data_IF_042227613281
#
_entry.id   IF_042227613281
#
_cell.length_a   1.000
_cell.length_b   1.000
_cell.length_c   1.000
_cell.angle_alpha   90.00
_cell.angle_beta   90.00
_cell.angle_gamma   90.00
#
_symmetry.space_group_name_H-M   'P 1'
#
loop_
_entity.id
_entity.type
_entity.pdbx_description
1 polymer ?
#
# COMPACT_ATOMS: atom_id res chain seq x y z
N UNK A 1 -33.40 10.40 18.00
CA UNK A 1 -32.33 8.83 18.61
C UNK A 1 -30.88 9.16 18.24
N UNK A 2 -30.05 8.96 19.32
CA UNK A 2 -28.92 8.50 19.38
C UNK A 2 -28.35 7.68 18.68
N UNK A 3 -27.69 7.36 17.35
CA UNK A 3 -26.72 6.10 16.79
C UNK A 3 -26.09 5.44 17.76
N UNK A 4 -26.23 4.48 17.89
CA UNK A 4 -26.07 3.29 19.01
C UNK A 4 -24.76 2.22 18.40
N UNK A 5 -23.82 2.58 18.87
CA UNK A 5 -22.48 1.58 18.30
C UNK A 5 -23.20 0.57 18.70
N UNK A 6 -23.03 -0.21 17.49
CA UNK A 6 -22.85 -2.11 17.78
C UNK A 6 -21.53 -2.36 18.00
N UNK A 7 -21.59 -2.78 19.42
CA UNK A 7 -19.72 -2.62 19.56
C UNK A 7 -19.49 -4.49 18.78
N UNK A 8 -20.60 -5.02 18.80
CA UNK A 8 -19.83 -6.25 18.49
C UNK A 8 -19.91 -6.31 16.85
N UNK A 9 -20.94 -5.72 16.39
CA UNK A 9 -20.65 -5.42 14.78
C UNK A 9 -18.92 -4.90 14.64
N UNK A 10 -19.05 -3.79 15.88
CA UNK A 10 -17.22 -2.92 15.30
C UNK A 10 -16.72 -4.24 15.53
N UNK A 11 -16.74 -5.31 16.54
CA UNK A 11 -15.76 -5.56 16.70
C UNK A 11 -15.40 -7.06 15.64
N UNK A 12 -16.66 -7.32 15.26
CA UNK A 12 -16.59 -7.97 14.16
C UNK A 12 -15.63 -7.57 12.48
N UNK A 13 -16.09 -6.48 12.61
CA UNK A 13 -15.40 -6.01 11.63
C UNK A 13 -13.93 -5.66 11.93
N UNK A 14 -13.19 -5.41 12.99
CA UNK A 14 -12.01 -5.06 12.93
C UNK A 14 -11.33 -6.62 12.96
N UNK A 15 -12.20 -7.77 13.21
CA UNK A 15 -11.84 -8.86 12.44
C UNK A 15 -11.03 -9.42 10.98
N UNK A 16 -12.71 -9.10 10.54
CA UNK A 16 -13.11 -9.45 9.25
C UNK A 16 -13.11 -8.87 7.75
N UNK A 17 -13.09 -7.31 8.62
CA UNK A 17 -13.50 -5.90 7.59
C UNK A 17 -12.27 -5.98 6.95
N UNK A 18 -10.97 -5.54 7.82
CA UNK A 18 -9.60 -5.71 6.77
C UNK A 18 -8.63 -6.85 7.28
N UNK A 19 -8.29 -7.37 6.11
CA UNK A 19 -7.35 -8.47 6.32
C UNK A 19 -6.41 -8.19 5.39
N UNK A 20 -5.45 -7.32 6.73
CA UNK A 20 -4.23 -6.31 5.86
C UNK A 20 -3.34 -7.39 5.45
N UNK A 21 -3.08 -6.91 4.08
CA UNK A 21 -2.00 -8.20 3.48
C UNK A 21 -0.20 -7.62 4.20
N UNK A 22 0.23 -8.91 4.61
CA UNK A 22 1.66 -8.37 4.90
C UNK A 22 2.37 -9.31 3.90
N UNK A 23 3.18 -8.61 3.18
CA UNK A 23 3.67 -9.73 1.97
C UNK A 23 4.79 -10.18 2.43
N UNK A 24 5.08 -11.46 2.27
CA UNK A 24 6.57 -12.56 3.51
C UNK A 24 7.79 -12.30 1.73
N UNK A 25 8.81 -12.11 2.30
CA UNK A 25 9.54 -12.36 1.02
C UNK A 25 9.67 -12.92 0.19
N UNK A 26 10.02 -12.57 -1.02
CA UNK A 26 9.48 -13.13 -2.25
C UNK A 26 9.00 -12.67 -3.47
N UNK A 27 8.19 -12.94 -4.30
CA UNK A 27 7.16 -12.22 -5.53
C UNK A 27 5.69 -13.03 -5.45
N UNK A 28 4.99 -11.69 -5.58
CA UNK A 28 3.67 -12.14 -5.67
C UNK A 28 3.07 -11.06 -6.62
N UNK A 29 1.92 -11.83 -7.02
CA UNK A 29 1.12 -11.38 -8.08
C UNK A 29 -0.09 -10.91 -7.31
N UNK A 30 -0.37 -9.83 -7.90
CA UNK A 30 -1.44 -8.85 -6.90
C UNK A 30 -2.62 -8.17 -7.88
N UNK A 31 -3.66 -8.37 -7.88
CA UNK A 31 -4.81 -7.90 -8.21
C UNK A 31 -5.19 -6.43 -7.61
N UNK A 32 -5.02 -5.76 -8.14
CA UNK A 32 -5.72 -4.57 -7.43
C UNK A 32 -7.54 -4.17 -8.23
N UNK A 33 -7.97 -4.10 -6.98
CA UNK A 33 -9.31 -3.77 -6.86
C UNK A 33 -10.04 -2.79 -6.56
N UNK A 34 -9.71 -1.84 -6.46
CA UNK A 34 -10.19 -0.22 -6.26
C UNK A 34 -8.73 0.81 -6.70
N UNK A 35 -8.99 2.18 -6.82
CA UNK A 35 -7.99 3.16 -6.89
C UNK A 35 -7.39 3.40 -5.46
N UNK A 36 -7.63 3.23 -4.67
CA UNK A 36 -7.58 3.65 -3.34
C UNK A 36 -7.95 4.27 -2.43
N UNK A 37 -7.96 4.36 -1.20
CA UNK A 37 -8.46 5.16 -0.38
C UNK A 37 -7.29 5.71 0.80
N UNK A 38 -7.26 7.13 0.90
CA UNK A 38 -6.21 7.93 1.34
C UNK A 38 -6.82 7.92 3.36
N UNK A 39 -5.47 7.72 4.00
CA UNK A 39 -6.45 7.88 5.77
C UNK A 39 -4.80 8.11 5.93
N UNK A 40 -5.07 8.88 7.24
CA UNK A 40 -3.82 9.08 7.62
C UNK A 40 -3.84 8.07 9.27
N UNK A 41 -2.43 8.18 9.80
CA UNK A 41 -2.40 7.01 11.23
C UNK A 41 -1.32 8.37 11.55
N UNK A 42 -1.08 7.59 12.97
CA UNK A 42 -0.16 8.44 14.17
C UNK A 42 0.96 8.16 13.68
N UNK A 43 2.06 9.01 14.41
CA UNK A 43 3.59 8.63 14.07
C UNK A 43 3.99 7.99 14.98
N UNK A 44 4.80 6.68 14.54
CA UNK A 44 5.09 6.22 16.51
C UNK A 44 6.97 6.69 15.74
N UNK A 45 7.54 6.51 17.19
CA UNK A 45 9.06 6.28 17.30
C UNK A 45 8.93 5.35 18.77
N UNK A 46 9.89 4.17 18.91
CA UNK A 46 10.00 3.39 19.53
C UNK A 46 9.00 2.87 19.88
N UNK A 47 7.88 2.38 19.40
CA UNK A 47 6.76 1.57 19.36
C UNK A 47 6.04 2.34 20.19
N UNK A 48 5.94 4.27 20.48
CA UNK A 48 4.83 4.46 20.59
C UNK A 48 4.91 5.93 20.46
N UNK A 49 3.70 6.76 20.37
CA UNK A 49 2.85 7.49 19.59
C UNK A 49 3.73 8.72 19.78
N UNK A 50 4.20 9.79 18.48
CA UNK A 50 5.20 10.40 18.54
C UNK A 50 4.37 12.03 18.45
N UNK A 51 3.72 12.59 19.31
CA UNK A 51 2.82 13.67 18.70
C UNK A 51 3.28 14.61 17.95
N UNK A 52 4.64 14.95 18.04
CA UNK A 52 5.74 16.17 17.60
C UNK A 52 5.62 15.64 15.89
N UNK A 53 5.15 14.66 15.66
CA UNK A 53 5.43 14.46 14.44
C UNK A 53 4.23 14.42 13.61
N UNK A 54 4.18 14.51 12.53
CA UNK A 54 3.21 15.05 11.38
C UNK A 54 2.29 13.24 11.64
N UNK A 55 1.23 13.57 11.22
CA UNK A 55 0.42 12.13 11.05
C UNK A 55 0.91 11.34 9.03
N UNK A 56 1.41 10.46 9.78
CA UNK A 56 1.60 9.69 8.38
C UNK A 56 0.73 9.31 7.46
N UNK A 57 0.50 9.94 6.18
CA UNK A 57 -0.36 9.78 4.79
C UNK A 57 -0.33 8.22 4.69
N UNK A 58 -1.28 7.64 4.56
CA UNK A 58 -1.62 6.19 3.77
C UNK A 58 -2.52 6.31 2.80
N UNK A 59 -2.32 4.85 1.92
CA UNK A 59 -3.52 4.54 1.23
C UNK A 59 -3.86 3.41 1.38
N UNK A 60 -5.31 2.86 1.16
CA UNK A 60 -5.26 1.61 0.98
C UNK A 60 -6.06 1.09 -0.15
N UNK A 61 -5.44 0.00 -0.53
CA UNK A 61 -6.16 -0.86 -1.71
C UNK A 61 -6.66 -1.69 -1.44
N UNK A 62 -7.83 -2.25 -2.19
CA UNK A 62 -8.56 -3.68 -1.80
C UNK A 62 -7.53 -4.26 -2.75
N UNK A 63 -7.22 -5.62 -2.53
CA UNK A 63 -6.34 -6.22 -3.74
C UNK A 63 -6.60 -7.72 -3.23
N UNK A 64 -6.49 -8.90 -4.46
CA UNK A 64 -6.49 -10.24 -4.51
C UNK A 64 -5.36 -10.43 -4.37
N UNK A 65 -4.81 -11.50 -3.88
CA UNK A 65 -3.46 -12.13 -3.99
C UNK A 65 -3.88 -14.13 -3.67
N UNK A 66 -3.39 -14.68 -4.61
CA UNK A 66 -4.23 -15.67 -4.79
C UNK A 66 -4.99 -16.45 -4.63
N UNK A 67 -6.05 -15.37 -5.21
CA UNK A 67 -7.61 -15.94 -4.88
C UNK A 67 -8.00 -15.15 -3.44
N UNK A 68 -7.33 -14.58 -2.77
CA UNK A 68 -7.55 -14.35 -1.59
C UNK A 68 -8.12 -12.59 -1.23
N UNK A 69 -8.96 -12.26 -0.97
CA UNK A 69 -8.81 -10.76 -0.61
C UNK A 69 -7.94 -10.20 0.60
N UNK A 70 -7.62 -8.92 0.18
CA UNK A 70 -6.87 -8.39 1.71
C UNK A 70 -7.09 -6.96 1.37
N UNK A 71 -6.90 -6.20 2.29
CA UNK A 71 -6.66 -4.70 2.23
C UNK A 71 -4.88 -4.35 2.44
N UNK A 72 -4.04 -3.48 1.37
CA UNK A 72 -3.12 -3.40 1.85
C UNK A 72 -2.76 -2.13 1.70
N UNK A 73 -2.06 -1.46 2.57
CA UNK A 73 -2.01 -0.21 3.25
C UNK A 73 -0.25 0.15 2.79
N UNK A 74 0.00 1.56 2.02
CA UNK A 74 0.99 1.37 1.43
C UNK A 74 1.25 3.20 2.01
N UNK A 75 2.35 3.70 2.56
CA UNK A 75 2.79 4.82 2.90
C UNK A 75 2.81 5.20 1.86
N UNK A 76 2.21 6.83 1.65
CA UNK A 76 2.16 7.96 0.54
C UNK A 76 3.95 8.54 0.52
N UNK A 77 4.41 8.14 -0.75
CA UNK A 77 5.88 8.58 -0.86
C UNK A 77 5.84 9.45 -1.75
N UNK A 78 7.22 10.25 -2.20
CA UNK A 78 7.37 11.07 -2.99
C UNK A 78 8.02 11.03 -4.07
N UNK A 79 8.85 9.72 -3.79
CA UNK A 79 9.88 9.16 -4.74
C UNK A 79 9.41 8.24 -5.82
N UNK A 80 9.80 8.18 -7.10
CA UNK A 80 8.98 6.92 -7.87
C UNK A 80 10.09 6.25 -7.46
N UNK A 81 10.76 6.34 -6.70
CA UNK A 81 11.31 4.81 -6.30
C UNK A 81 10.06 3.84 -4.79
N UNK A 82 9.65 4.92 -4.39
CA UNK A 82 8.72 4.60 -3.11
C UNK A 82 7.78 3.77 -3.53
N UNK A 83 7.62 2.49 -3.18
CA UNK A 83 6.32 1.81 -3.32
C UNK A 83 5.01 2.44 -4.31
N UNK A 84 4.49 3.54 -3.16
CA UNK A 84 3.49 4.31 -3.51
C UNK A 84 4.26 5.02 -4.95
N UNK A 85 5.43 5.48 -5.45
CA UNK A 85 5.16 5.81 -6.17
C UNK A 85 5.23 5.01 -7.75
N UNK A 86 5.85 3.55 -7.41
CA UNK A 86 5.85 2.77 -8.41
C UNK A 86 3.81 2.49 -8.92
N UNK A 87 3.30 2.32 -7.74
CA UNK A 87 1.79 2.33 -7.92
C UNK A 87 1.30 3.16 -8.96
N UNK A 88 2.13 4.81 -8.34
CA UNK A 88 1.52 5.89 -9.35
C UNK A 88 1.77 5.94 -10.74
N UNK A 89 2.89 5.13 -11.38
CA UNK A 89 3.45 4.59 -12.16
C UNK A 89 2.71 4.13 -12.95
N UNK A 90 2.50 2.94 -12.10
CA UNK A 90 1.39 1.94 -13.10
C UNK A 90 -0.03 2.69 -13.33
N UNK A 91 -0.76 3.17 -12.33
CA UNK A 91 -1.77 3.86 -12.69
C UNK A 91 -1.78 4.95 -13.08
N UNK A 92 -1.13 5.67 -13.56
CA UNK A 92 -1.12 6.86 -14.45
C UNK A 92 -0.58 6.36 -15.87
N UNK A 93 0.07 5.33 -16.15
CA UNK A 93 0.25 4.29 -17.49
C UNK A 93 -1.05 4.15 -18.16
N UNK A 94 -2.25 3.17 -16.83
CA UNK A 94 -2.88 2.37 -17.19
C UNK A 94 -4.35 3.48 -17.29
N UNK A 95 -4.20 4.61 -16.65
CA UNK A 95 -5.64 5.36 -16.34
C UNK A 95 -6.13 5.00 -15.13
N UNK A 96 -5.96 3.91 -14.63
CA UNK A 96 -6.58 3.25 -13.43
C UNK A 96 -5.81 2.43 -12.84
N UNK A 97 -6.10 1.90 -11.41
CA UNK A 97 -5.31 0.88 -11.12
C UNK A 97 -6.74 -0.32 -10.81
N UNK A 98 -7.88 0.00 -11.01
CA UNK A 98 -8.73 -0.61 -10.98
C UNK A 98 -8.58 -2.19 -11.74
N UNK A 99 -8.14 -3.30 -11.61
CA UNK A 99 -8.16 -4.29 -12.23
C UNK A 99 -6.75 -4.73 -12.86
N UNK A 100 -5.89 -3.72 -12.19
CA UNK A 100 -4.33 -4.08 -12.43
C UNK A 100 -4.44 -5.15 -12.01
N UNK A 101 -3.43 -5.97 -12.85
CA UNK A 101 -2.57 -6.95 -12.11
C UNK A 101 -1.01 -6.53 -12.22
N UNK A 102 -0.32 -6.62 -10.81
CA UNK A 102 1.69 -6.88 -10.60
C UNK A 102 1.72 -7.62 -10.13
N UNK A 103 3.11 -7.21 -10.42
CA UNK A 103 3.89 -8.28 -9.45
C UNK A 103 4.51 -7.19 -7.99
N UNK A 104 4.83 -7.85 -7.46
CA UNK A 104 5.64 -6.93 -5.82
C UNK A 104 6.28 -8.08 -5.72
N UNK A 105 7.40 -7.72 -5.52
CA UNK A 105 8.55 -8.16 -5.19
C UNK A 105 8.98 -7.57 -3.79
N UNK A 106 9.30 -9.09 -2.78
CA UNK A 106 9.26 -7.80 -1.49
C UNK A 106 11.09 -8.58 -0.74
N UNK A 107 11.76 -7.89 -0.58
CA UNK A 107 13.02 -8.15 0.04
C UNK A 107 13.59 -7.43 0.80
N UNK A 108 14.35 -8.27 1.67
CA UNK A 108 15.22 -7.66 2.89
C UNK A 108 14.27 -7.76 4.27
N UNK A 109 14.30 -7.33 5.23
CA UNK A 109 14.33 -7.84 6.78
C UNK A 109 14.00 -6.76 7.08
N UNK A 110 12.65 -6.70 7.95
CA UNK A 110 12.21 -5.54 9.33
C UNK A 110 12.26 -4.54 8.47
N UNK A 111 12.89 -3.33 9.11
CA UNK A 111 13.01 -2.38 8.87
C UNK A 111 13.64 -1.92 7.21
N UNK A 112 14.23 -2.82 6.67
CA UNK A 112 14.95 -2.92 5.66
C UNK A 112 14.25 -3.46 4.37
N UNK A 113 12.75 -3.87 4.69
CA UNK A 113 12.30 -4.34 3.62
C UNK A 113 12.01 -3.11 2.56
N UNK A 114 11.82 -4.19 1.51
CA UNK A 114 12.19 -3.16 0.18
C UNK A 114 11.48 -3.87 -0.39
N UNK A 115 10.86 -3.11 -1.69
CA UNK A 115 9.24 -3.53 -2.38
C UNK A 115 9.40 -3.29 -3.92
N UNK A 116 9.91 -3.84 -4.92
CA UNK A 116 9.56 -3.55 -6.24
C UNK A 116 8.56 -3.86 -7.56
N UNK A 117 8.32 -3.42 -7.84
CA UNK A 117 6.84 -3.25 -8.49
C UNK A 117 7.72 -3.34 -10.49
N UNK A 118 8.18 -4.86 -10.95
CA UNK A 118 8.52 -5.09 -12.22
C UNK A 118 7.84 -3.79 -13.20
N UNK A 119 6.50 -4.27 -13.47
CA UNK A 119 5.94 -3.13 -14.22
C UNK A 119 5.76 -1.59 -13.92
N UNK A 120 6.76 -1.20 -13.18
CA UNK A 120 6.84 0.77 -13.14
C UNK A 120 8.42 0.58 -13.90
N UNK A 121 8.87 -0.16 -13.44
CA UNK A 121 10.42 -0.04 -13.83
C UNK A 121 10.50 0.79 -15.19
N UNK A 122 9.94 0.34 -16.33
CA UNK A 122 10.18 1.12 -17.52
C UNK A 122 9.65 2.16 -17.70
N UNK A 123 8.55 2.64 -16.90
CA UNK A 123 7.62 3.95 -16.29
C UNK A 123 8.29 4.97 -15.25
N UNK A 124 9.69 4.27 -14.76
CA UNK A 124 10.26 5.45 -14.02
C UNK A 124 11.27 6.51 -15.19
N UNK A 125 10.69 8.01 -15.22
CA UNK A 125 11.47 8.36 -15.52
C UNK A 125 12.92 8.98 -15.25
N UNK A 126 13.23 10.00 -15.99
CA UNK A 126 14.66 10.86 -16.33
C UNK A 126 15.86 10.22 -15.51
N UNK A 127 15.95 9.89 -14.80
CA UNK A 127 17.08 9.16 -14.43
C UNK A 127 17.93 8.32 -15.67
N UNK A 128 16.98 7.45 -16.15
CA UNK A 128 17.83 6.81 -17.21
C UNK A 128 18.20 7.71 -18.24
N UNK A 129 17.84 8.85 -18.13
CA UNK A 129 18.17 9.62 -19.35
C UNK A 129 19.63 10.64 -19.11
N UNK A 130 19.40 10.65 -17.63
CA UNK A 130 20.70 11.09 -17.39
C UNK A 130 22.16 10.64 -16.98
N UNK A 131 21.87 8.98 -17.41
CA UNK A 131 23.11 8.33 -17.25
C UNK A 131 23.65 8.52 -18.58
N UNK A 132 23.15 8.95 -19.28
CA UNK A 132 23.04 9.51 -21.06
C UNK A 132 24.72 10.36 -20.55
#
# INVERSE_FOLDING_TARGET
MSVEIDWKSEKENLKQGYNWWKPKIGTHKVKILNDGDFYTTKAYSDGKIDEKKPDVEKIRFDIEVNSEKFAWGVTRGISESSLYGQLVLVGDSKGTLVGAEITVIAKGEGTERDYTIPEALPLMTAKEEKVN
#
